data_IF_924421232072
#
_entry.id   IF_924421232072
#
_cell.length_a   1.000
_cell.length_b   1.000
_cell.length_c   1.000
_cell.angle_alpha   90.00
_cell.angle_beta   90.00
_cell.angle_gamma   90.00
#
_symmetry.space_group_name_H-M   'P 1'
#
loop_
_entity.id
_entity.type
_entity.pdbx_description
1 polymer ?
#
# COMPACT_ATOMS: atom_id res chain seq x y z
N UNK A 1 10.69 11.63 7.27
CA UNK A 1 10.01 11.66 6.25
C UNK A 1 9.62 13.12 5.36
N UNK A 2 11.58 13.68 5.11
CA UNK A 2 11.56 15.27 4.80
C UNK A 2 11.61 15.38 3.49
N UNK A 3 11.90 14.35 2.54
CA UNK A 3 12.86 14.25 1.35
C UNK A 3 11.50 14.49 0.09
N UNK A 4 10.52 14.21 0.20
CA UNK A 4 9.41 14.57 -0.05
C UNK A 4 8.39 15.71 0.54
N UNK A 5 8.41 15.81 1.46
CA UNK A 5 7.55 17.15 2.11
C UNK A 5 8.37 18.24 1.20
N UNK A 6 9.42 18.32 1.28
CA UNK A 6 10.53 19.06 0.43
C UNK A 6 10.51 19.34 -1.00
N UNK A 7 10.47 17.61 -1.70
CA UNK A 7 10.04 17.71 -3.33
C UNK A 7 8.81 18.64 -3.50
N UNK A 8 7.78 18.33 -2.57
CA UNK A 8 6.73 18.68 -3.08
C UNK A 8 6.51 20.38 -2.69
N UNK A 9 7.36 21.26 -1.50
CA UNK A 9 7.41 22.16 -1.92
C UNK A 9 8.43 22.86 -2.35
N UNK A 10 9.36 22.67 -3.27
CA UNK A 10 9.41 22.58 -4.41
C UNK A 10 9.15 23.19 -5.62
N UNK A 11 8.43 21.78 -5.86
CA UNK A 11 7.60 21.71 -7.21
C UNK A 11 5.96 21.91 -7.43
N UNK A 12 5.36 22.61 -6.50
CA UNK A 12 3.80 22.93 -6.35
C UNK A 12 3.75 24.50 -5.50
N UNK A 13 4.36 24.36 -4.12
CA UNK A 13 3.76 25.39 -3.41
C UNK A 13 4.88 25.27 -1.83
N UNK A 14 5.46 26.40 -1.85
CA UNK A 14 6.83 26.64 -0.71
C UNK A 14 5.99 26.76 0.45
N UNK A 15 4.80 26.53 0.93
CA UNK A 15 4.23 26.51 1.74
C UNK A 15 3.47 25.44 2.18
N UNK A 16 3.93 24.30 1.86
CA UNK A 16 3.94 23.06 2.11
C UNK A 16 4.52 22.25 2.88
N UNK A 17 3.84 22.26 4.00
CA UNK A 17 3.88 21.42 5.78
C UNK A 17 3.19 20.24 5.53
N UNK A 18 3.38 19.30 5.75
CA UNK A 18 2.74 18.07 5.49
C UNK A 18 2.60 17.87 7.03
N UNK A 19 1.62 18.40 7.70
CA UNK A 19 0.48 18.03 9.04
C UNK A 19 0.28 16.49 9.02
N UNK A 20 0.59 15.76 10.20
CA UNK A 20 0.03 14.19 10.20
C UNK A 20 -1.43 13.77 9.39
N UNK A 21 -2.03 14.69 9.62
CA UNK A 21 -3.64 15.26 9.08
C UNK A 21 -3.64 15.11 7.45
N UNK A 22 -2.51 15.81 6.65
CA UNK A 22 -2.86 15.95 5.58
C UNK A 22 -2.30 15.44 4.71
N UNK A 23 -1.46 14.47 5.22
CA UNK A 23 0.01 13.25 4.82
C UNK A 23 -1.37 11.66 4.70
N UNK A 24 -2.07 11.66 5.50
CA UNK A 24 -2.78 10.97 5.63
C UNK A 24 -3.97 11.11 4.95
N UNK A 25 -4.27 12.22 5.14
CA UNK A 25 -5.45 12.25 4.16
C UNK A 25 -5.56 12.03 2.55
N UNK A 26 -3.84 12.27 2.35
CA UNK A 26 -3.27 11.88 0.57
C UNK A 26 -3.21 10.41 0.44
N UNK A 27 -2.61 9.69 1.37
CA UNK A 27 -2.66 8.50 2.06
C UNK A 27 -3.72 7.19 1.87
N UNK A 28 -4.64 7.89 2.59
CA UNK A 28 -6.23 6.99 2.39
C UNK A 28 -7.28 7.75 1.67
N UNK A 29 -6.87 8.56 0.92
CA UNK A 29 -7.91 9.43 -0.19
C UNK A 29 -7.32 9.05 -1.63
N UNK A 30 -6.70 9.63 -1.94
CA UNK A 30 -5.56 9.17 -3.10
C UNK A 30 -5.22 8.13 -3.25
N UNK A 31 -3.78 7.86 -2.23
CA UNK A 31 -3.02 6.87 -3.04
C UNK A 31 -3.53 5.08 -2.62
N UNK A 32 -4.17 5.31 -1.50
CA UNK A 32 -4.71 3.89 -1.26
C UNK A 32 -5.81 3.22 -1.94
N UNK A 33 -6.65 4.30 -2.71
CA UNK A 33 -7.73 3.66 -3.78
C UNK A 33 -7.01 3.70 -5.00
N UNK A 34 -6.04 4.22 -5.74
CA UNK A 34 -5.11 4.54 -6.93
C UNK A 34 -4.41 2.64 -7.19
N UNK A 35 -3.96 2.55 -5.50
CA UNK A 35 -2.97 1.09 -5.07
C UNK A 35 -3.92 0.03 -4.96
N UNK A 36 -5.33 0.34 -4.92
CA UNK A 36 -6.46 -1.11 -5.03
C UNK A 36 -6.71 -1.09 -6.18
N UNK A 37 -7.03 0.00 -6.91
CA UNK A 37 -7.18 -0.17 -8.41
C UNK A 37 -5.98 -0.73 -9.29
N UNK A 38 -5.19 -0.46 -9.10
CA UNK A 38 -3.65 -1.09 -9.85
C UNK A 38 -3.69 -2.61 -9.35
N UNK A 39 -3.49 -3.10 -8.42
CA UNK A 39 -3.57 -4.20 -7.77
C UNK A 39 -5.19 -5.32 -8.21
N UNK A 40 -6.15 -4.36 -8.35
CA UNK A 40 -7.61 -5.16 -8.84
C UNK A 40 -7.06 -5.37 -10.37
N UNK A 41 -7.04 -4.39 -11.02
CA UNK A 41 -6.33 -4.34 -12.90
C UNK A 41 -5.35 -5.59 -13.10
N UNK A 42 -4.05 -5.61 -12.20
CA UNK A 42 -3.30 -6.58 -12.32
C UNK A 42 -3.59 -7.94 -12.03
N UNK A 43 -4.40 -8.07 -10.81
CA UNK A 43 -4.46 -9.62 -10.46
C UNK A 43 -6.19 -9.93 -11.03
N UNK A 44 -6.36 -9.54 -12.31
CA UNK A 44 -7.14 -9.53 -13.25
C UNK A 44 -6.93 -10.34 -14.79
N UNK A 45 -5.73 -9.27 -14.42
CA UNK A 45 -4.61 -10.28 -15.98
C UNK A 45 -3.47 -11.14 -15.40
N UNK A 46 -3.36 -10.96 -14.30
CA UNK A 46 -2.40 -12.56 -13.57
C UNK A 46 -2.86 -13.33 -14.32
N UNK A 47 -1.98 -14.63 -14.95
CA UNK A 47 -2.45 -15.78 -15.59
C UNK A 47 -2.18 -16.69 -14.07
N UNK A 48 -1.13 -16.72 -13.19
CA UNK A 48 -0.84 -17.28 -11.88
C UNK A 48 -0.54 -16.16 -10.79
N UNK A 49 -1.81 -16.11 -9.78
CA UNK A 49 -1.75 -15.77 -8.34
C UNK A 49 -0.91 -16.73 -6.82
N UNK A 50 -0.52 -16.30 -5.92
CA UNK A 50 -0.67 -17.48 -4.90
C UNK A 50 -0.33 -16.79 -4.11
N UNK A 51 -1.14 -16.90 -2.95
CA UNK A 51 -2.24 -16.23 -1.52
C UNK A 51 -1.01 -16.60 -0.28
N UNK A 52 -0.38 -16.12 0.50
CA UNK A 52 0.18 -16.12 1.28
C UNK A 52 -0.36 -15.40 2.51
N UNK A 53 -0.67 -16.42 3.70
CA UNK A 53 -0.88 -15.36 5.15
C UNK A 53 0.10 -15.98 5.84
N UNK A 54 0.29 -14.96 7.31
CA UNK A 54 0.78 -15.45 7.93
C UNK A 54 -0.02 -14.50 9.34
N UNK A 55 0.38 -15.34 10.52
CA UNK A 55 -0.42 -14.70 11.61
C UNK A 55 0.94 -14.25 12.68
N UNK A 56 0.83 -13.34 12.88
CA UNK A 56 1.45 -12.26 13.87
C UNK A 56 0.62 -12.10 14.99
N UNK A 57 1.51 -12.57 16.35
CA UNK A 57 0.93 -12.17 17.65
C UNK A 57 2.27 -10.95 18.27
N UNK A 58 1.72 -10.01 18.38
CA UNK A 58 2.38 -9.17 19.06
C UNK A 58 1.69 -8.29 20.27
N UNK A 59 1.72 -9.01 21.82
CA UNK A 59 1.27 -8.69 22.80
C UNK A 59 -0.34 -8.81 22.61
N UNK A 60 -1.20 -8.19 22.75
CA UNK A 60 -2.40 -8.69 22.68
C UNK A 60 -2.80 -8.07 21.67
N UNK A 61 -2.34 -8.02 20.29
CA UNK A 61 -2.96 -7.99 18.94
C UNK A 61 -2.52 -8.93 18.41
N UNK A 62 -3.67 -9.33 17.42
CA UNK A 62 -3.43 -11.05 16.73
C UNK A 62 -3.36 -10.23 15.31
N UNK A 63 -2.46 -10.60 14.58
CA UNK A 63 -2.25 -9.95 12.95
C UNK A 63 -2.17 -10.85 11.85
N UNK A 64 -2.99 -11.08 10.81
CA UNK A 64 -3.19 -11.49 9.88
C UNK A 64 -3.54 -11.04 8.83
N UNK A 65 -1.68 -10.84 8.20
CA UNK A 65 -1.96 -10.25 6.49
C UNK A 65 -1.64 -11.25 5.87
N UNK A 66 -3.04 -10.99 4.86
CA UNK A 66 -2.62 -11.44 3.68
C UNK A 66 -2.10 -10.80 2.48
N UNK A 67 -1.18 -11.15 1.93
CA UNK A 67 -0.36 -10.77 1.05
C UNK A 67 -0.70 -12.10 -0.54
N UNK A 68 -0.22 -11.38 -1.92
CA UNK A 68 -0.68 -12.05 -3.17
C UNK A 68 0.68 -11.66 -3.93
N UNK A 69 0.95 -12.70 -4.47
CA UNK A 69 1.96 -12.62 -5.52
C UNK A 69 1.58 -12.98 -6.81
N UNK A 70 2.03 -12.46 -7.86
CA UNK A 70 1.62 -12.74 -9.25
C UNK A 70 2.95 -11.84 -9.91
N UNK A 71 2.48 -12.25 -11.25
CA UNK A 71 3.92 -11.75 -12.74
C UNK A 71 2.83 -10.78 -13.69
N UNK A 72 3.40 -9.68 -13.85
CA UNK A 72 3.17 -9.10 -14.29
C UNK A 72 4.24 -8.95 -15.37
N UNK A 73 3.97 -8.49 -16.78
CA UNK A 73 5.17 -8.66 -18.06
C UNK A 73 6.27 -7.40 -17.49
N UNK A 74 5.19 -6.10 -17.39
CA UNK A 74 6.15 -4.85 -16.88
C UNK A 74 6.72 -4.73 -15.43
N UNK A 75 6.61 -5.36 -14.69
CA UNK A 75 7.28 -5.04 -13.42
C UNK A 75 7.72 -6.65 -12.90
N UNK A 76 7.70 -7.61 -13.56
CA UNK A 76 7.92 -9.02 -12.94
C UNK A 76 7.22 -9.68 -12.28
N UNK A 77 7.47 -10.76 -11.06
CA UNK A 77 7.28 -11.16 -10.19
C UNK A 77 6.98 -10.14 -9.08
N UNK A 78 5.71 -9.57 -8.63
CA UNK A 78 5.16 -8.69 -7.53
C UNK A 78 4.85 -9.56 -6.36
N UNK A 79 4.74 -8.49 -5.27
CA UNK A 79 3.84 -9.39 -4.20
C UNK A 79 3.85 -7.83 -3.53
N UNK A 80 2.17 -8.09 -3.24
CA UNK A 80 1.32 -6.78 -2.63
C UNK A 80 0.84 -7.60 -1.44
N UNK A 81 0.25 -6.25 -0.54
CA UNK A 81 -0.21 -6.68 0.56
C UNK A 81 -1.96 -6.62 0.04
N UNK A 82 -2.85 -7.64 0.31
CA UNK A 82 -3.55 -7.38 0.16
C UNK A 82 -5.13 -6.80 1.66
N UNK A 83 -5.03 -7.68 2.38
CA UNK A 83 -4.96 -7.62 3.70
C UNK A 83 -4.72 -7.50 4.77
N UNK A 84 -4.99 -6.71 6.00
CA UNK A 84 -4.71 -6.97 7.37
C UNK A 84 -6.08 -7.31 7.85
N UNK A 85 -5.96 -8.40 8.59
CA UNK A 85 -7.40 -8.66 9.61
C UNK A 85 -6.56 -8.75 10.86
N UNK A 86 -7.31 -8.09 11.37
CA UNK A 86 -7.26 -8.34 13.28
C UNK A 86 -8.06 -9.01 13.53
N UNK A 87 -7.41 -10.36 14.58
CA UNK A 87 -8.00 -11.42 15.23
C UNK A 87 -8.32 -10.63 16.44
N UNK A 88 -9.48 -11.81 17.35
CA UNK A 88 -9.98 -11.36 18.48
C UNK A 88 -8.65 -11.57 19.44
#
# INVERSE_FOLDING_TARGET
>A
MDCISKLLQKLFTEKFSCARTKAEEIALNVLAPSADEELKTDLQEAKFISVFCDASNHKNLKVLPIMVRYFTAAAGVQTKLLKINTLP
#
